data_IF_922683121498
#
_entry.id   IF_922683121498
#
_cell.length_a   1.000
_cell.length_b   1.000
_cell.length_c   1.000
_cell.angle_alpha   90.00
_cell.angle_beta   90.00
_cell.angle_gamma   90.00
#
_symmetry.space_group_name_H-M   'P 1'
#
loop_
_entity.id
_entity.type
_entity.pdbx_description
1 polymer ?
#
# COMPACT_ATOMS: atom_id res chain seq x y z
N UNK A 1 -20.19 18.21 -3.76
CA UNK A 1 -18.54 18.42 -3.43
C UNK A 1 -17.53 18.10 -4.59
N UNK A 2 -16.36 18.33 -4.86
CA UNK A 2 -15.25 18.49 -5.46
C UNK A 2 -14.85 16.95 -5.48
N UNK A 3 -14.22 16.58 -6.01
CA UNK A 3 -13.25 15.08 -5.48
C UNK A 3 -11.84 15.67 -4.83
N UNK A 4 -11.61 14.44 -3.98
CA UNK A 4 -10.29 14.54 -3.04
C UNK A 4 -9.33 14.19 -4.41
N UNK A 5 -7.89 15.40 -4.21
CA UNK A 5 -6.85 14.86 -4.38
C UNK A 5 -6.00 14.13 -4.27
N UNK A 6 -6.00 12.94 -4.66
CA UNK A 6 -5.13 11.29 -4.41
C UNK A 6 -3.76 11.51 -3.92
N UNK A 7 -3.48 12.71 -4.71
CA UNK A 7 -1.82 13.39 -4.73
C UNK A 7 -1.33 13.52 -3.51
N UNK A 8 -1.81 14.08 -2.72
CA UNK A 8 -1.81 14.77 -1.06
C UNK A 8 -1.83 13.62 -0.31
N UNK A 9 -2.69 12.09 -0.89
CA UNK A 9 -2.58 10.57 -0.15
C UNK A 9 -1.20 10.09 -0.34
N UNK A 10 -1.01 10.04 -2.25
CA UNK A 10 0.33 9.54 -2.40
C UNK A 10 1.52 9.60 -1.77
N UNK A 11 2.12 11.25 -1.42
CA UNK A 11 2.97 11.26 -0.79
C UNK A 11 3.32 11.04 0.77
N UNK A 12 1.98 10.99 1.25
CA UNK A 12 1.48 10.91 2.58
C UNK A 12 1.62 8.66 3.05
N UNK A 13 1.45 8.31 2.11
CA UNK A 13 2.04 6.98 1.64
C UNK A 13 3.65 6.03 2.06
N UNK A 14 4.37 7.35 1.36
CA UNK A 14 5.95 7.00 1.89
C UNK A 14 6.12 6.86 3.19
N UNK A 15 5.63 7.51 4.27
CA UNK A 15 5.85 7.41 5.82
C UNK A 15 4.08 6.75 6.45
N UNK A 16 4.02 5.64 5.55
CA UNK A 16 2.69 4.84 6.46
C UNK A 16 3.13 3.78 7.72
N UNK A 17 4.86 3.54 7.66
CA UNK A 17 5.30 2.78 8.13
C UNK A 17 6.22 3.67 9.55
N UNK A 18 5.94 5.01 9.56
CA UNK A 18 6.92 6.11 9.93
C UNK A 18 6.99 5.84 11.63
N UNK A 19 5.32 5.30 12.41
CA UNK A 19 4.82 5.13 13.12
C UNK A 19 4.77 3.74 13.49
N UNK A 20 5.21 3.09 13.63
CA UNK A 20 4.67 1.65 14.09
C UNK A 20 4.98 1.42 15.54
N UNK A 21 3.78 1.08 15.84
CA UNK A 21 3.36 0.47 17.48
C UNK A 21 2.86 -0.94 17.33
N UNK A 22 3.14 -1.59 18.80
CA UNK A 22 2.14 -2.81 18.73
C UNK A 22 0.68 -2.69 18.96
N UNK A 23 0.18 -1.22 19.55
CA UNK A 23 -1.09 -1.36 19.86
C UNK A 23 -1.92 -1.33 18.34
N UNK A 24 -1.58 -0.36 17.37
CA UNK A 24 -2.22 -0.06 15.73
C UNK A 24 -1.58 -0.54 14.88
N UNK A 25 0.04 -1.09 14.78
CA UNK A 25 0.82 -1.54 13.79
C UNK A 25 1.30 -0.55 12.97
N UNK A 26 0.54 -0.34 11.59
CA UNK A 26 0.59 0.63 10.67
C UNK A 26 -0.32 1.76 10.76
N UNK A 27 -1.54 1.51 11.36
CA UNK A 27 -2.69 2.27 11.72
C UNK A 27 -2.86 3.45 12.09
N UNK A 28 -1.62 4.06 12.71
CA UNK A 28 -1.21 5.83 12.63
C UNK A 28 -0.86 6.35 11.74
N UNK A 29 -0.37 5.25 10.73
CA UNK A 29 0.08 5.35 9.43
C UNK A 29 -0.60 5.98 8.21
N UNK A 30 -1.86 5.08 8.89
CA UNK A 30 -2.90 4.88 7.61
C UNK A 30 -3.83 6.01 8.29
N UNK A 31 -4.22 6.24 9.95
CA UNK A 31 -4.72 7.63 10.12
C UNK A 31 -4.25 8.89 9.56
N UNK A 32 -2.61 8.76 9.36
CA UNK A 32 -1.83 10.03 8.99
C UNK A 32 -2.03 10.28 7.31
N UNK A 33 -2.73 9.15 6.56
CA UNK A 33 -3.05 9.31 5.32
C UNK A 33 -4.32 10.41 4.94
N UNK A 34 -5.04 9.68 5.51
CA UNK A 34 -6.62 10.17 5.97
C UNK A 34 -6.45 11.66 6.30
N UNK A 35 -5.73 11.57 7.28
CA UNK A 35 -5.99 13.76 7.57
C UNK A 35 -6.57 14.54 6.38
N UNK A 36 -6.27 14.81 4.81
CA UNK A 36 -6.95 15.09 3.89
C UNK A 36 -8.44 15.35 3.92
N UNK A 37 -8.89 14.12 3.99
CA UNK A 37 -10.42 13.36 4.00
C UNK A 37 -10.71 14.37 5.38
N UNK A 38 -10.17 13.80 6.49
CA UNK A 38 -10.82 14.71 7.56
C UNK A 38 -11.29 15.53 7.89
N UNK A 39 -10.10 16.75 7.34
CA UNK A 39 -9.92 18.47 7.18
C UNK A 39 -11.12 18.53 6.46
N UNK A 40 -11.53 18.08 5.28
CA UNK A 40 -12.24 18.62 3.81
C UNK A 40 -13.39 18.06 4.16
N UNK A 41 -13.89 17.21 5.13
CA UNK A 41 -15.32 16.52 4.78
C UNK A 41 -16.06 16.51 6.46
N UNK A 42 -15.36 16.96 7.60
CA UNK A 42 -15.67 16.68 8.82
C UNK A 42 -15.29 18.20 9.64
N UNK A 43 -16.08 18.46 9.93
CA UNK A 43 -16.14 19.90 10.95
C UNK A 43 -16.22 20.19 12.27
N UNK A 44 -17.02 19.31 13.09
CA UNK A 44 -17.68 19.30 14.42
C UNK A 44 -16.24 18.50 14.86
N UNK A 45 -16.60 18.41 16.21
CA UNK A 45 -15.26 18.00 17.12
C UNK A 45 -15.12 16.47 17.49
N UNK A 46 -16.64 15.94 17.24
CA UNK A 46 -16.96 14.93 17.96
C UNK A 46 -17.05 13.90 16.73
N UNK A 47 -17.50 14.60 15.06
CA UNK A 47 -17.28 13.59 14.15
C UNK A 47 -16.03 13.52 13.86
N UNK A 48 -15.49 14.25 14.21
CA UNK A 48 -13.42 14.70 14.03
C UNK A 48 -12.99 13.47 14.36
N UNK A 49 -13.20 13.41 16.08
CA UNK A 49 -12.53 12.68 17.01
C UNK A 49 -13.43 10.55 16.75
N UNK A 50 -14.49 10.62 16.23
CA UNK A 50 -14.73 9.35 16.03
C UNK A 50 -14.13 8.45 14.47
N UNK A 51 -13.81 9.76 13.84
CA UNK A 51 -13.04 9.76 12.09
C UNK A 51 -11.74 9.29 12.73
N UNK A 52 -11.44 9.82 13.31
CA UNK A 52 -9.68 9.50 14.14
C UNK A 52 -9.82 8.15 14.69
N UNK A 53 -10.67 7.62 15.49
CA UNK A 53 -10.78 6.68 16.15
C UNK A 53 -10.69 5.53 15.33
N UNK A 54 -11.71 5.37 14.11
CA UNK A 54 -11.67 4.42 12.95
C UNK A 54 -10.40 4.19 12.37
N UNK A 55 -10.11 5.37 12.54
CA UNK A 55 -8.50 5.32 11.26
C UNK A 55 -7.36 4.53 12.17
N UNK A 56 -7.28 5.11 13.22
CA UNK A 56 -6.32 4.69 14.63
C UNK A 56 -6.14 3.11 14.51
N UNK A 57 -7.14 2.41 14.35
CA UNK A 57 -7.34 1.14 14.43
C UNK A 57 -6.34 0.28 14.55
N UNK A 58 -6.49 -0.98 14.63
CA UNK A 58 -5.51 -1.40 14.11
C UNK A 58 -5.47 -1.94 12.79
N UNK A 59 -4.52 -1.84 11.95
CA UNK A 59 -4.12 -1.96 10.42
C UNK A 59 -2.71 -2.32 10.27
N UNK A 60 -2.72 -3.97 9.65
CA UNK A 60 -1.31 -4.38 10.15
C UNK A 60 -1.31 -4.87 8.05
N UNK A 61 -0.91 -4.43 7.58
CA UNK A 61 -0.86 -4.84 5.98
C UNK A 61 0.68 -4.08 5.21
N UNK A 62 1.45 -5.17 4.17
CA UNK A 62 2.17 -4.48 3.44
C UNK A 62 2.42 -3.39 3.07
N UNK A 63 3.69 -2.21 3.19
CA UNK A 63 3.11 -1.07 3.33
C UNK A 63 3.17 0.01 1.76
N UNK A 64 3.61 -0.92 0.54
CA UNK A 64 3.58 -0.90 -0.48
C UNK A 64 1.93 -1.20 -1.38
N UNK A 65 1.17 -2.27 -0.62
CA UNK A 65 -0.20 -2.65 -0.56
C UNK A 65 -1.43 -1.63 0.03
N UNK A 66 -0.91 -1.36 1.31
CA UNK A 66 -1.71 -0.48 2.22
C UNK A 66 -2.70 0.66 1.65
N UNK A 67 -1.73 1.17 0.35
CA UNK A 67 -2.33 2.25 -0.76
C UNK A 67 -3.54 1.71 -1.71
N UNK A 68 -3.45 0.63 -1.64
CA UNK A 68 -5.26 -0.04 -2.38
C UNK A 68 -5.99 -0.30 -1.40
N UNK A 69 -6.20 -0.33 0.14
CA UNK A 69 -6.89 0.18 0.86
C UNK A 69 -7.36 1.34 1.21
N UNK A 70 -6.30 1.92 1.00
CA UNK A 70 -6.37 3.67 1.58
C UNK A 70 -7.54 4.21 0.65
N UNK A 71 -6.75 4.25 -1.13
CA UNK A 71 -8.00 4.73 -2.07
C UNK A 71 -9.18 4.15 -2.12
N UNK A 72 -9.62 2.48 -1.71
CA UNK A 72 -10.63 2.60 -1.40
C UNK A 72 -11.13 3.21 -0.45
N UNK A 73 -10.84 3.65 0.97
CA UNK A 73 -11.25 3.92 2.21
C UNK A 73 -11.31 5.37 1.77
N UNK A 74 -10.87 5.96 1.02
CA UNK A 74 -11.13 7.48 0.58
C UNK A 74 -12.20 7.81 -0.46
N UNK A 75 -12.45 6.72 -0.86
CA UNK A 75 -13.71 6.97 -1.76
C UNK A 75 -15.14 6.44 -1.02
N UNK A 76 -15.45 5.97 -0.13
CA UNK A 76 -16.00 4.96 1.06
C UNK A 76 -16.38 6.47 1.83
N UNK A 77 -15.27 6.74 2.41
CA UNK A 77 -15.71 8.10 3.46
C UNK A 77 -16.18 9.53 2.67
N UNK A 78 -15.73 9.26 1.25
CA UNK A 78 -16.58 10.44 0.68
C UNK A 78 -18.16 9.51 0.00
N UNK A 79 -18.09 8.87 0.00
CA UNK A 79 -19.47 8.17 -0.66
C UNK A 79 -20.20 8.10 0.97
N UNK A 80 -19.91 8.04 2.37
CA UNK A 80 -20.73 7.79 3.79
C UNK A 80 -20.98 8.98 3.60
N UNK A 81 -20.47 10.09 3.48
CA UNK A 81 -21.27 11.41 3.55
C UNK A 81 -21.94 12.26 2.54
N UNK A 82 -21.56 11.73 1.14
CA UNK A 82 -22.74 12.05 0.20
C UNK A 82 -24.12 11.29 0.48
N UNK A 83 -24.18 10.10 1.04
CA UNK A 83 -25.18 9.14 0.93
C UNK A 83 -25.87 9.36 2.33
N UNK A 84 -24.89 10.13 3.59
CA UNK A 84 -25.94 10.26 4.84
C UNK A 84 -25.57 9.02 5.35
N UNK A 85 -24.97 8.16 5.52
CA UNK A 85 -24.79 6.87 6.06
C UNK A 85 -24.63 6.86 7.46
N UNK A 86 -25.77 6.07 7.82
CA UNK A 86 -25.98 6.26 9.37
C UNK A 86 -25.25 5.18 10.33
N UNK A 87 -24.08 4.48 9.67
CA UNK A 87 -23.35 3.55 10.34
C UNK A 87 -21.57 3.45 9.53
N UNK A 88 -20.83 3.70 10.07
CA UNK A 88 -19.38 3.91 9.59
C UNK A 88 -18.54 2.45 9.59
N UNK A 89 -19.12 1.58 10.11
CA UNK A 89 -18.58 0.29 10.97
C UNK A 89 -18.04 -0.53 9.49
N UNK A 90 -18.97 -0.26 7.94
CA UNK A 90 -18.47 -1.48 7.48
C UNK A 90 -17.40 -1.05 6.63
N UNK A 91 -16.60 0.54 6.84
CA UNK A 91 -15.14 1.26 6.52
C UNK A 91 -13.95 0.06 7.40
N UNK A 92 -14.71 0.32 8.88
CA UNK A 92 -13.40 -0.40 9.18
C UNK A 92 -13.45 -2.27 9.19
N UNK A 93 -14.71 -2.82 9.18
CA UNK A 93 -14.47 -4.44 8.57
C UNK A 93 -14.16 -4.44 7.28
N UNK A 94 -14.26 -3.79 6.62
CA UNK A 94 -13.65 -3.49 5.44
C UNK A 94 -11.88 -3.46 5.30
N UNK A 95 -11.36 -2.57 6.24
CA UNK A 95 -10.45 -2.48 6.75
C UNK A 95 -9.42 -3.90 6.80
N UNK A 96 -10.23 -4.23 7.93
CA UNK A 96 -10.13 -5.55 8.48
C UNK A 96 -9.96 -6.77 7.95
N UNK A 97 -10.99 -6.99 6.99
CA UNK A 97 -10.78 -7.78 5.33
C UNK A 97 -9.67 -7.76 4.38
N UNK A 98 -8.81 -6.37 4.69
CA UNK A 98 -8.40 -6.15 3.58
C UNK A 98 -6.67 -6.68 3.91
N UNK A 99 -6.44 -6.28 5.45
CA UNK A 99 -5.25 -6.84 5.80
C UNK A 99 -4.39 -8.29 5.67
N UNK A 100 -5.01 -9.14 5.17
CA UNK A 100 -4.48 -10.40 5.59
C UNK A 100 -4.14 -10.80 3.48
N UNK A 101 -5.01 -9.93 3.10
CA UNK A 101 -4.74 -10.32 1.32
C UNK A 101 -3.48 -9.36 1.21
N UNK A 102 -3.85 -8.21 1.56
CA UNK A 102 -2.43 -7.18 1.01
C UNK A 102 -1.67 -7.76 1.46
N UNK A 103 -1.38 -8.37 2.94
CA UNK A 103 -0.08 -8.75 3.35
C UNK A 103 0.20 -9.54 2.88
N UNK A 104 -0.65 -10.62 2.27
CA UNK A 104 0.21 -11.89 1.64
C UNK A 104 0.68 -11.67 0.68
N UNK A 105 0.15 -11.09 -0.40
CA UNK A 105 0.27 -10.58 -1.95
C UNK A 105 2.08 -9.49 -1.37
N UNK A 106 1.60 -8.38 -0.72
CA UNK A 106 2.91 -7.56 -0.67
C UNK A 106 3.74 -8.39 -0.20
N UNK A 107 3.62 -9.30 0.73
CA UNK A 107 4.56 -9.69 1.30
C UNK A 107 5.26 -11.01 0.06
N UNK A 108 4.51 -11.92 -0.26
CA UNK A 108 5.62 -12.53 -1.16
C UNK A 108 5.63 -11.98 -2.74
N UNK A 109 5.15 -10.57 -3.28
CA UNK A 109 5.89 -9.98 -4.48
C UNK A 109 7.09 -9.35 -4.16
N UNK A 110 6.66 -8.59 -3.32
CA UNK A 110 8.13 -7.73 -3.01
C UNK A 110 9.62 -7.82 -1.37
N UNK A 111 8.96 -8.64 -0.69
CA UNK A 111 9.69 -8.55 0.27
C UNK A 111 10.25 -10.18 -0.17
N UNK A 112 9.90 -11.46 -0.78
CA UNK A 112 10.26 -12.47 -1.38
C UNK A 112 10.85 -12.78 -2.69
N UNK A 113 9.64 -12.00 -3.16
CA UNK A 113 10.19 -12.03 -4.62
C UNK A 113 11.00 -10.85 -5.41
N UNK A 114 10.49 -9.62 -5.43
CA UNK A 114 11.16 -8.57 -5.89
C UNK A 114 12.98 -8.19 -5.59
N UNK A 115 12.53 -7.93 -3.75
CA UNK A 115 13.85 -7.53 -3.38
C UNK A 115 14.79 -8.66 -3.19
N UNK A 116 14.38 -9.69 -3.01
CA UNK A 116 15.94 -10.92 -3.52
C UNK A 116 16.19 -10.88 -4.62
N UNK A 117 15.27 -10.73 -5.89
CA UNK A 117 15.74 -10.69 -7.49
C UNK A 117 16.40 -9.36 -7.76
N UNK A 118 16.70 -8.60 -7.01
CA UNK A 118 16.93 -6.93 -7.18
C UNK A 118 18.60 -7.25 -6.68
N UNK A 119 18.66 -7.48 -5.54
CA UNK A 119 19.66 -7.78 -4.44
C UNK A 119 20.48 -8.79 -4.94
N UNK A 120 20.31 -9.66 -5.89
CA UNK A 120 21.23 -10.64 -6.48
C UNK A 120 21.47 -9.86 -7.83
N UNK A 121 20.59 -9.59 -8.51
CA UNK A 121 21.08 -8.83 -10.09
C UNK A 121 22.25 -7.63 -9.56
N UNK A 122 21.83 -6.89 -8.73
CA UNK A 122 22.94 -5.96 -7.81
C UNK A 122 24.25 -6.32 -7.86
N UNK A 123 24.63 -7.73 -6.98
CA UNK A 123 25.21 -7.82 -6.62
C UNK A 123 26.02 -8.91 -7.73
N UNK A 124 25.47 -9.63 -8.62
CA UNK A 124 26.26 -9.70 -9.89
C UNK A 124 27.22 -8.24 -10.52
N UNK A 125 25.83 -7.47 -11.09
CA UNK A 125 26.97 -6.13 -10.97
C UNK A 125 27.54 -5.50 -10.32
N UNK A 126 27.40 -5.71 -9.36
CA UNK A 126 28.92 -5.22 -8.45
C UNK A 126 30.03 -5.88 -8.48
N UNK A 127 30.36 -7.37 -8.54
CA UNK A 127 31.35 -7.70 -8.72
C UNK A 127 31.59 -8.19 -10.32
N UNK A 128 30.79 -7.42 -11.24
CA UNK A 128 31.44 -7.26 -12.64
C UNK A 128 31.68 -5.50 -13.36
N UNK A 129 30.84 -5.10 -12.53
CA UNK A 129 30.86 -3.28 -13.38
C UNK A 129 30.73 -2.28 -11.92
N UNK A 130 31.10 -2.73 -10.63
CA UNK A 130 31.61 -1.83 -9.29
C UNK A 130 29.97 -0.90 -9.18
N UNK A 131 30.57 0.06 -9.09
CA UNK A 131 29.45 1.11 -8.81
C UNK A 131 28.14 1.19 -9.20
N UNK A 132 27.84 1.09 -10.56
CA UNK A 132 26.81 0.78 -11.38
C UNK A 132 25.76 0.24 -10.75
N UNK A 133 26.19 -1.14 -9.81
CA UNK A 133 25.02 -1.63 -9.35
C UNK A 133 24.27 -0.92 -8.34
N UNK A 134 24.77 0.14 -7.70
CA UNK A 134 24.13 0.98 -6.73
C UNK A 134 22.84 1.60 -7.66
N UNK A 135 22.79 2.50 -8.39
CA UNK A 135 21.80 3.36 -8.67
C UNK A 135 20.68 2.07 -10.04
N UNK A 136 21.70 1.18 -10.17
CA UNK A 136 20.50 -0.14 -10.87
C UNK A 136 19.52 -0.83 -9.64
N UNK A 137 20.10 -1.28 -8.89
CA UNK A 137 19.29 -1.95 -7.44
C UNK A 137 18.53 -0.64 -7.05
N UNK A 138 18.73 0.39 -7.02
CA UNK A 138 17.67 1.97 -6.62
C UNK A 138 16.34 2.07 -7.57
N UNK A 139 16.80 1.55 -8.95
CA UNK A 139 15.99 1.86 -9.99
C UNK A 139 14.94 0.36 -10.20
N UNK A 140 15.70 -0.95 -10.20
CA UNK A 140 14.92 -1.71 -10.59
C UNK A 140 13.82 -1.76 -8.87
N UNK A 141 14.44 -1.51 -7.49
CA UNK A 141 13.45 -2.17 -6.77
C UNK A 141 12.24 -0.80 -6.78
N UNK A 142 12.74 0.53 -6.46
CA UNK A 142 12.07 1.68 -6.14
C UNK A 142 10.95 1.81 -7.26
N UNK A 143 11.30 1.70 -8.76
CA UNK A 143 10.28 1.71 -9.67
C UNK A 143 8.93 1.07 -9.68
N UNK A 144 9.15 -0.23 -9.50
CA UNK A 144 8.03 -0.84 -9.25
C UNK A 144 7.19 -0.96 -8.02
N UNK A 145 7.97 -0.50 -6.88
CA UNK A 145 7.57 0.18 -5.60
C UNK A 145 6.53 1.48 -5.36
N UNK A 146 6.45 2.26 -6.56
CA UNK A 146 5.98 3.51 -6.64
C UNK A 146 5.05 3.23 -7.68
N UNK A 147 4.79 2.68 -8.97
CA UNK A 147 3.75 2.10 -9.74
C UNK A 147 3.14 1.46 -9.10
N UNK A 148 3.53 0.48 -8.06
CA UNK A 148 2.34 -0.25 -7.64
C UNK A 148 1.68 0.81 -6.33
N UNK A 149 2.29 1.18 -5.55
CA UNK A 149 1.59 2.41 -4.86
C UNK A 149 0.90 3.63 -5.27
N UNK A 150 0.67 4.01 -6.67
CA UNK A 150 -0.15 4.80 -7.13
C UNK A 150 -0.89 4.37 -7.87
N UNK A 151 -1.00 3.07 -8.40
CA UNK A 151 -1.54 1.83 -9.12
C UNK A 151 -2.63 1.84 -7.71
N UNK A 152 -2.49 1.51 -7.04
CA UNK A 152 -3.02 1.09 -5.65
C UNK A 152 -3.84 2.02 -5.37
N UNK A 153 -3.61 3.23 -4.42
CA UNK A 153 -4.15 4.54 -4.51
C UNK A 153 -5.44 4.42 -5.77
N UNK A 154 -4.71 4.44 -6.85
CA UNK A 154 -5.93 5.09 -8.09
C UNK A 154 -7.22 4.24 -7.92
N UNK A 155 -6.71 2.49 -8.02
CA UNK A 155 -7.70 1.48 -8.23
C UNK A 155 -8.76 1.08 -7.35
N UNK A 156 -8.22 1.31 -6.07
CA UNK A 156 -8.58 1.67 -4.84
C UNK A 156 -9.70 2.58 -4.52
N UNK A 157 -9.47 3.70 -5.35
CA UNK A 157 -10.11 5.32 -5.09
C UNK A 157 -11.44 4.67 -6.07
N UNK A 158 -11.18 3.95 -7.12
CA UNK A 158 -12.37 4.18 -8.59
C UNK A 158 -13.18 3.03 -7.88
N UNK A 159 -12.64 1.56 -7.09
CA UNK A 159 -13.82 0.43 -6.81
C UNK A 159 -14.22 0.60 -5.64
N UNK A 160 -13.41 1.04 -4.30
CA UNK A 160 -14.27 1.01 -3.29
C UNK A 160 -14.07 -0.34 -2.85
N UNK A 161 -15.26 -0.67 -1.85
CA UNK A 161 -15.66 -1.97 -1.35
C UNK A 161 -15.25 -3.19 -2.96
N UNK A 162 -15.31 -2.94 -4.24
CA UNK A 162 -15.18 -4.00 -5.16
C UNK A 162 -13.14 -4.49 -5.62
N UNK A 163 -12.45 -3.26 -4.82
CA UNK A 163 -11.39 -3.56 -5.17
C UNK A 163 -10.98 -4.99 -4.23
N UNK A 164 -11.72 -6.01 -3.78
CA UNK A 164 -11.58 -6.98 -2.83
C UNK A 164 -11.25 -8.09 -4.10
N UNK A 165 -12.32 -8.09 -5.17
CA UNK A 165 -11.98 -8.79 -6.11
C UNK A 165 -11.06 -8.48 -7.38
N UNK A 166 -9.92 -7.68 -7.00
CA UNK A 166 -8.85 -7.45 -7.51
C UNK A 166 -7.41 -8.08 -6.91
N UNK A 167 -7.64 -8.67 -5.44
CA UNK A 167 -6.78 -8.38 -4.40
C UNK A 167 -6.57 -10.08 -4.13
N UNK A 168 -6.10 -11.16 -5.31
CA UNK A 168 -6.17 -12.29 -4.94
C UNK A 168 -4.50 -12.62 -5.56
N UNK A 169 -4.24 -13.88 -4.82
CA UNK A 169 -2.65 -14.07 -5.09
C UNK A 169 -2.12 -14.70 -5.79
N UNK A 170 -3.34 -15.61 -6.99
CA UNK A 170 -3.46 -15.75 -8.26
C UNK A 170 -3.08 -15.01 -9.26
N UNK A 171 -3.30 -14.00 -9.02
CA UNK A 171 -3.56 -12.66 -9.92
C UNK A 171 -2.18 -11.91 -9.76
N UNK A 172 -1.34 -12.33 -8.95
CA UNK A 172 -0.40 -11.65 -8.80
C UNK A 172 0.92 -12.82 -9.26
N UNK A 173 0.79 -13.89 -8.82
CA UNK A 173 1.00 -15.26 -8.81
C UNK A 173 2.37 -14.99 -10.27
N UNK A 174 2.11 -14.41 -11.20
CA UNK A 174 2.88 -15.03 -12.54
C UNK A 174 3.96 -13.27 -11.96
N UNK A 175 3.56 -12.42 -11.78
CA UNK A 175 4.93 -11.19 -11.77
C UNK A 175 6.06 -11.80 -10.31
N UNK A 176 5.54 -12.90 -9.66
CA UNK A 176 5.77 -13.04 -8.33
C UNK A 176 7.02 -14.01 -9.03
N UNK A 177 6.62 -15.17 -9.96
CA UNK A 177 7.40 -16.50 -10.35
C UNK A 177 8.97 -15.91 -11.46
N UNK A 178 8.03 -14.84 -12.05
CA UNK A 178 8.78 -13.37 -13.35
C UNK A 178 10.45 -13.35 -11.99
N UNK A 179 9.91 -12.43 -11.21
CA UNK A 179 11.28 -12.03 -9.96
C UNK A 179 11.57 -13.39 -9.33
N UNK A 180 11.25 -14.30 -9.12
CA UNK A 180 11.89 -15.49 -8.43
C UNK A 180 12.89 -16.16 -9.53
N UNK A 181 11.99 -16.26 -10.81
CA UNK A 181 13.02 -16.96 -12.23
C UNK A 181 14.47 -16.00 -12.21
N UNK A 182 14.18 -14.38 -12.21
CA UNK A 182 15.19 -13.72 -12.51
C UNK A 182 16.22 -13.82 -11.38
N UNK A 183 15.65 -13.80 -10.12
CA UNK A 183 16.37 -14.00 -8.93
C UNK A 183 17.51 -15.45 -8.85
N UNK A 184 17.14 -16.42 -9.03
CA UNK A 184 17.90 -17.48 -9.83
C UNK A 184 18.81 -17.28 -10.67
N UNK A 185 18.46 -17.11 -11.34
CA UNK A 185 19.27 -16.79 -12.71
C UNK A 185 20.37 -15.81 -12.47
N UNK A 186 19.99 -14.75 -11.38
CA UNK A 186 21.16 -13.41 -11.43
C UNK A 186 22.23 -13.89 -10.14
N UNK A 187 21.31 -15.24 -9.33
CA UNK A 187 22.31 -16.03 -8.25
C UNK A 187 22.78 -17.11 -8.95
N UNK A 188 22.87 -17.55 -9.91
CA UNK A 188 23.79 -18.38 -10.53
C UNK A 188 24.73 -18.16 -11.63
N UNK A 189 24.72 -16.55 -11.62
CA UNK A 189 25.54 -15.60 -12.37
C UNK A 189 26.79 -15.50 -11.05
N UNK A 190 26.51 -15.59 -10.19
CA UNK A 190 27.56 -15.24 -9.09
C UNK A 190 28.17 -16.03 -8.58
N UNK A 191 27.95 -17.14 -9.43
CA UNK A 191 29.17 -18.81 -8.90
C UNK A 191 29.91 -18.99 -9.95
#
# INVERSE_FOLDING_TARGET
MRRISLFNHYWRCFFIQGSWSYKSMIGLGFCFCMLPVLKRMYAEPEERKAFLQRHLEFFNSHPFFASWCLGAVVKLEEESVRKAWDDHNPISIFKQRLMGPLGAIGDQLFWSGLKPAAAALAVWLALSNGWIAIPVFLIVYNVPVFYFRALGLQRGYQKGFDIVNDLSLRRFQPWYDVCVGLGVIFTGMCV
#
